data_IF_065170506852
#
_entry.id   IF_065170506852
#
_cell.length_a   1.000
_cell.length_b   1.000
_cell.length_c   1.000
_cell.angle_alpha   90.00
_cell.angle_beta   90.00
_cell.angle_gamma   90.00
#
_symmetry.space_group_name_H-M   'P 1'
#
loop_
_entity.id
_entity.type
_entity.pdbx_description
1 polymer ?
#
# COMPACT_ATOMS: atom_id res chain seq x y z
N UNK A 1 0.08 7.59 20.65
CA UNK A 1 0.16 5.91 20.00
C UNK A 1 1.63 6.00 20.12
N UNK A 2 1.93 4.50 19.98
CA UNK A 2 3.29 4.41 19.17
C UNK A 2 4.01 4.28 18.13
N UNK A 3 4.72 5.15 18.20
CA UNK A 3 5.67 4.98 16.52
C UNK A 3 5.51 4.45 16.27
N UNK A 4 5.26 3.86 14.47
CA UNK A 4 5.24 3.13 13.57
C UNK A 4 6.44 2.59 13.84
N UNK A 5 7.05 0.99 13.96
CA UNK A 5 8.54 1.37 13.01
C UNK A 5 8.84 1.26 11.40
N UNK A 6 9.84 2.03 11.28
CA UNK A 6 10.61 2.28 10.08
C UNK A 6 10.95 1.02 9.69
N UNK A 7 10.83 0.26 8.83
CA UNK A 7 11.16 -1.07 8.25
C UNK A 7 12.00 -0.74 7.26
N UNK A 8 13.64 -1.25 7.48
CA UNK A 8 14.29 -1.81 6.75
C UNK A 8 14.22 -2.65 5.39
N UNK A 9 14.95 -2.78 4.33
CA UNK A 9 14.92 -3.54 3.42
C UNK A 9 14.52 -4.99 3.43
N UNK A 10 15.63 -5.18 4.33
CA UNK A 10 15.52 -6.83 4.90
C UNK A 10 14.42 -7.47 6.01
N UNK A 11 13.95 -6.58 6.64
CA UNK A 11 12.38 -6.52 7.23
C UNK A 11 11.66 -6.29 6.68
N UNK A 12 11.23 -5.18 5.18
CA UNK A 12 10.18 -5.09 3.99
C UNK A 12 10.01 -6.74 3.32
N UNK A 13 11.61 -7.14 3.13
CA UNK A 13 11.40 -8.99 2.13
C UNK A 13 10.66 -9.60 3.39
N UNK A 14 11.14 -9.39 4.82
CA UNK A 14 10.44 -10.82 5.17
C UNK A 14 9.09 -10.74 5.38
N UNK A 15 8.10 -9.16 5.26
CA UNK A 15 6.91 -9.18 5.93
C UNK A 15 6.37 -9.58 4.05
N UNK A 16 6.94 -9.02 3.02
CA UNK A 16 6.26 -9.81 1.76
C UNK A 16 6.70 -11.32 1.56
N UNK A 17 7.57 -11.49 1.73
CA UNK A 17 7.83 -13.38 2.33
C UNK A 17 6.77 -13.97 2.78
N UNK A 18 5.97 -12.92 4.13
CA UNK A 18 5.22 -13.58 4.91
C UNK A 18 3.54 -13.80 4.09
N UNK A 19 3.50 -12.51 3.92
CA UNK A 19 2.09 -12.21 2.84
C UNK A 19 1.89 -13.14 1.34
N UNK A 20 2.86 -13.67 1.16
CA UNK A 20 3.18 -15.16 0.30
C UNK A 20 2.42 -16.83 0.60
N UNK A 21 2.63 -16.70 2.17
CA UNK A 21 2.06 -17.86 2.72
C UNK A 21 0.66 -17.32 2.91
N UNK A 22 -0.34 -16.34 2.83
CA UNK A 22 -0.95 -16.26 3.32
C UNK A 22 -2.61 -16.64 2.16
N UNK A 23 -3.44 -16.24 2.38
CA UNK A 23 -5.10 -16.82 1.72
C UNK A 23 -4.72 -15.76 0.15
N UNK A 24 -4.56 -14.42 0.23
CA UNK A 24 -4.90 -13.45 -0.07
C UNK A 24 -3.11 -12.93 -0.51
N UNK A 25 -2.07 -13.62 -0.99
CA UNK A 25 -1.21 -12.80 -1.13
C UNK A 25 -0.60 -11.67 -1.92
N UNK A 26 -1.45 -12.09 -3.38
CA UNK A 26 -1.46 -10.58 -3.91
C UNK A 26 -1.93 -9.50 -3.23
N UNK A 27 -2.81 -9.17 -2.81
CA UNK A 27 -3.69 -8.54 -2.18
C UNK A 27 -2.68 -7.87 -0.50
N UNK A 28 -2.34 -8.57 -0.12
CA UNK A 28 -1.65 -8.56 0.88
C UNK A 28 -0.36 -7.54 1.02
N UNK A 29 0.42 -8.18 -0.06
CA UNK A 29 1.55 -7.61 -0.36
C UNK A 29 1.45 -5.90 -0.61
N UNK A 30 0.28 -5.80 -1.79
CA UNK A 30 -0.30 -4.93 -2.73
C UNK A 30 -0.27 -3.74 -1.41
N UNK A 31 -0.86 -4.19 -0.58
CA UNK A 31 -1.32 -3.18 0.65
C UNK A 31 0.03 -2.83 1.53
N UNK A 32 1.19 -3.81 1.64
CA UNK A 32 2.12 -3.59 2.13
C UNK A 32 2.81 -2.35 0.97
N UNK A 33 3.60 -2.90 -0.01
CA UNK A 33 3.92 -2.23 -1.05
C UNK A 33 3.14 -0.65 -1.27
N UNK A 34 1.97 -0.32 -1.23
CA UNK A 34 1.22 0.94 -1.50
C UNK A 34 1.44 1.38 0.11
N UNK A 35 1.42 0.89 1.04
CA UNK A 35 1.59 1.76 2.18
C UNK A 35 3.22 2.25 2.36
N UNK A 36 4.01 1.19 2.04
CA UNK A 36 5.75 1.87 2.05
C UNK A 36 6.07 2.98 1.45
N UNK A 37 5.92 2.20 0.05
CA UNK A 37 5.97 3.53 -1.17
C UNK A 37 5.35 4.57 -1.68
N UNK A 38 3.94 4.28 -0.65
CA UNK A 38 3.50 5.53 -1.37
C UNK A 38 2.68 6.79 0.09
N UNK A 39 3.51 6.10 1.08
CA UNK A 39 3.45 6.76 2.31
C UNK A 39 2.12 6.87 3.11
N UNK A 40 1.43 6.33 2.29
CA UNK A 40 -0.34 6.32 2.92
C UNK A 40 -0.33 5.30 4.05
N UNK A 41 -1.31 6.17 5.03
CA UNK A 41 -2.05 5.08 6.73
C UNK A 41 -2.92 4.26 5.67
N UNK A 42 -2.98 3.20 7.08
CA UNK A 42 -4.28 2.29 6.98
C UNK A 42 -5.16 2.51 6.63
N UNK A 43 -5.78 3.78 7.05
CA UNK A 43 -7.43 4.11 6.99
C UNK A 43 -7.39 4.97 5.33
N UNK A 44 -6.62 5.45 5.01
CA UNK A 44 -5.95 5.89 3.50
C UNK A 44 -6.26 4.84 2.62
N UNK A 45 -5.78 3.76 2.88
CA UNK A 45 -5.30 2.39 2.04
C UNK A 45 -6.60 2.14 1.98
N UNK A 46 -7.74 2.07 3.29
CA UNK A 46 -8.90 1.44 3.01
C UNK A 46 -9.87 2.16 2.47
N UNK A 47 -9.76 3.55 2.09
CA UNK A 47 -10.87 4.69 1.45
C UNK A 47 -10.13 4.25 -0.02
N UNK A 48 -9.08 3.77 -0.90
CA UNK A 48 -8.83 3.88 -2.08
C UNK A 48 -9.27 3.27 -3.12
N UNK A 49 -9.55 3.96 -4.10
CA UNK A 49 -10.36 3.18 -5.56
C UNK A 49 -9.33 3.28 -7.08
N UNK A 50 -9.77 2.28 -7.21
CA UNK A 50 -8.87 2.15 -8.53
C UNK A 50 -8.88 3.57 -9.39
N UNK A 51 -9.74 4.29 -9.03
CA UNK A 51 -9.57 5.97 -9.96
C UNK A 51 -8.70 6.83 -9.00
N UNK A 52 -8.55 6.25 -8.12
CA UNK A 52 -7.81 7.42 -7.16
C UNK A 52 -5.88 6.87 -7.82
N UNK A 53 -5.42 5.60 -8.21
CA UNK A 53 -4.18 5.57 -8.70
C UNK A 53 -3.92 5.14 -10.01
N UNK A 54 -5.05 4.83 -10.68
CA UNK A 54 -5.08 5.18 -12.70
C UNK A 54 -5.79 6.06 -13.29
N UNK A 55 -5.72 6.52 -14.22
CA UNK A 55 -6.45 7.47 -15.21
C UNK A 55 -7.22 6.65 -16.02
N UNK A 56 -7.95 7.34 -17.10
CA UNK A 56 -9.06 6.87 -17.40
C UNK A 56 -8.46 6.16 -18.72
N UNK A 57 -7.17 6.16 -18.93
CA UNK A 57 -6.98 5.62 -20.18
C UNK A 57 -5.86 4.48 -19.44
N UNK A 58 -5.58 4.14 -18.07
CA UNK A 58 -5.11 2.86 -17.44
C UNK A 58 -3.89 3.30 -16.98
N UNK A 59 -3.24 4.42 -17.06
CA UNK A 59 -2.22 4.85 -16.68
C UNK A 59 -2.09 4.56 -15.17
N UNK A 60 -1.09 4.22 -14.62
CA UNK A 60 -0.24 4.75 -13.03
C UNK A 60 -0.36 6.11 -12.88
N UNK A 61 -1.07 6.69 -12.54
CA UNK A 61 -0.99 8.25 -11.56
C UNK A 61 0.15 8.49 -10.67
N UNK A 62 1.29 9.18 -11.26
CA UNK A 62 2.24 9.66 -10.07
C UNK A 62 2.09 10.42 -9.35
N UNK A 63 1.21 10.84 -8.98
CA UNK A 63 0.46 11.33 -7.74
C UNK A 63 -1.01 11.39 -7.53
N UNK A 64 -1.39 11.66 -6.94
CA UNK A 64 -2.91 11.41 -5.95
C UNK A 64 -3.05 12.15 -5.01
N UNK A 65 -4.64 12.52 -5.07
CA UNK A 65 -5.06 13.54 -3.37
C UNK A 65 -6.06 12.77 -3.43
N UNK A 66 -6.53 12.00 -2.27
CA UNK A 66 -7.10 11.27 -1.37
C UNK A 66 -8.47 12.63 -0.86
N UNK A 67 -9.20 12.95 -1.09
CA UNK A 67 -10.25 13.22 -0.61
C UNK A 67 -10.54 12.70 0.93
N UNK A 68 -10.67 13.66 1.88
CA UNK A 68 -11.07 13.55 2.97
C UNK A 68 -12.07 13.05 3.24
N UNK A 69 -12.65 11.37 4.15
CA UNK A 69 -13.39 10.95 3.92
C UNK A 69 -14.04 11.77 5.58
#
# INVERSE_FOLDING_TARGET
MRQAQTLNEAQLRRVIQYCRSRRHPTRDETIILTSFYAGLRAKEIAALTVGNVFDEEGNVRTQFILSAA
#
